data_IF_969864874401
#
_entry.id   IF_969864874401
#
_cell.length_a   1.000
_cell.length_b   1.000
_cell.length_c   1.000
_cell.angle_alpha   90.00
_cell.angle_beta   90.00
_cell.angle_gamma   90.00
#
_symmetry.space_group_name_H-M   'P 1'
#
loop_
_entity.id
_entity.type
_entity.pdbx_description
1 polymer ?
#
# COMPACT_ATOMS: atom_id res chain seq x y z
N UNK A 1 7.34 8.06 1.08
CA UNK A 1 8.16 6.89 0.79
C UNK A 1 8.74 6.70 2.27
N UNK A 2 7.95 5.48 3.25
CA UNK A 2 9.03 4.91 4.19
C UNK A 2 10.41 3.81 4.02
N UNK A 3 11.24 4.25 3.68
CA UNK A 3 12.12 3.52 3.14
C UNK A 3 12.58 1.95 3.96
N UNK A 4 12.40 2.57 4.98
CA UNK A 4 12.82 1.67 6.36
C UNK A 4 12.08 0.36 6.21
N UNK A 5 10.64 0.81 6.09
CA UNK A 5 9.89 -0.66 6.15
C UNK A 5 10.08 -1.06 4.96
N UNK A 6 10.39 -0.58 3.52
CA UNK A 6 10.43 -1.22 2.35
C UNK A 6 11.60 -2.41 2.29
N UNK A 7 12.56 -1.80 3.48
CA UNK A 7 13.51 -2.48 3.60
C UNK A 7 13.44 -4.04 4.13
N UNK A 8 12.94 -3.56 5.20
CA UNK A 8 12.37 -4.63 6.11
C UNK A 8 11.40 -5.60 5.33
N UNK A 9 10.91 -5.04 4.89
CA UNK A 9 9.30 -5.97 3.90
C UNK A 9 10.28 -6.82 2.67
N UNK A 10 11.02 -5.99 1.81
CA UNK A 10 12.33 -6.70 1.08
C UNK A 10 12.65 -7.94 1.60
N UNK A 11 13.54 -7.88 2.66
CA UNK A 11 14.23 -9.09 3.42
C UNK A 11 12.97 -10.40 4.00
N UNK A 12 11.87 -10.07 4.47
CA UNK A 12 11.24 -10.63 4.90
C UNK A 12 10.46 -11.61 3.15
N UNK A 13 10.32 -10.89 2.18
CA UNK A 13 10.03 -11.54 0.57
C UNK A 13 10.95 -12.56 0.30
N UNK A 14 12.39 -12.39 0.64
CA UNK A 14 13.40 -12.76 0.02
C UNK A 14 13.35 -14.35 1.14
N UNK A 15 13.25 -13.97 2.37
CA UNK A 15 12.80 -14.95 3.26
C UNK A 15 12.25 -16.33 3.00
N UNK A 16 10.91 -15.53 2.77
CA UNK A 16 10.02 -16.24 2.40
C UNK A 16 9.94 -17.56 0.99
N UNK A 17 10.47 -16.79 0.09
CA UNK A 17 10.55 -17.40 -1.46
C UNK A 17 12.40 -17.85 -1.38
N UNK A 18 12.69 -18.32 0.05
CA UNK A 18 13.98 -19.59 0.12
C UNK A 18 15.39 -18.82 -0.53
N UNK A 19 15.56 -17.24 -0.40
CA UNK A 19 16.84 -16.53 -0.81
C UNK A 19 17.90 -17.04 0.26
N UNK A 20 19.29 -17.82 -0.30
CA UNK A 20 19.93 -18.52 0.14
C UNK A 20 20.70 -17.52 1.01
N UNK A 21 21.18 -18.05 2.16
CA UNK A 21 21.96 -17.30 3.22
C UNK A 21 23.54 -16.77 2.67
N UNK A 22 24.22 -17.63 1.97
CA UNK A 22 25.20 -17.44 1.45
C UNK A 22 25.99 -16.48 2.33
N UNK A 23 26.43 -16.45 3.52
CA UNK A 23 27.36 -15.78 4.48
C UNK A 23 29.01 -15.87 3.61
N UNK A 24 29.08 -13.96 3.99
CA UNK A 24 30.09 -13.31 3.50
C UNK A 24 29.64 -12.98 1.76
N UNK A 25 29.28 -13.91 1.22
CA UNK A 25 28.43 -12.66 -0.19
C UNK A 25 27.71 -11.44 0.50
N UNK A 26 28.11 -10.45 -0.63
CA UNK A 26 27.11 -9.32 -0.67
C UNK A 26 25.71 -10.00 -1.17
N UNK A 27 25.13 -10.85 -2.05
CA UNK A 27 23.61 -10.78 -2.59
C UNK A 27 23.68 -12.08 -1.58
N UNK A 28 23.99 -12.45 -0.94
CA UNK A 28 23.07 -13.58 0.23
C UNK A 28 22.40 -12.75 1.27
N UNK A 29 21.16 -13.97 1.56
CA UNK A 29 19.94 -13.43 2.70
C UNK A 29 20.67 -12.26 3.82
N UNK A 30 21.82 -13.64 4.57
CA UNK A 30 22.23 -12.62 5.39
C UNK A 30 22.77 -11.16 5.36
N UNK A 31 23.60 -10.78 4.59
CA UNK A 31 23.82 -9.65 4.09
C UNK A 31 22.44 -9.06 3.96
N UNK A 32 21.34 -9.10 3.58
CA UNK A 32 20.33 -8.37 3.40
C UNK A 32 19.96 -8.44 4.72
N UNK A 33 19.79 -8.89 5.82
CA UNK A 33 19.50 -9.29 6.87
C UNK A 33 20.37 -8.06 7.66
N UNK A 34 21.63 -7.91 6.99
CA UNK A 34 22.46 -7.18 8.36
C UNK A 34 22.38 -5.83 7.80
N UNK A 35 21.88 -5.27 5.98
CA UNK A 35 22.04 -4.38 5.73
C UNK A 35 20.10 -3.64 6.31
N UNK A 36 19.58 -4.59 6.55
CA UNK A 36 17.90 -4.02 7.72
C UNK A 36 18.60 -3.32 8.88
N UNK A 37 19.16 -3.86 9.62
CA UNK A 37 19.73 -4.37 10.64
C UNK A 37 20.56 -3.13 11.35
N UNK A 38 21.40 -2.82 9.91
CA UNK A 38 22.16 -1.74 10.10
C UNK A 38 21.31 0.00 10.01
N UNK A 39 20.57 -0.04 9.12
CA UNK A 39 20.01 1.04 8.39
C UNK A 39 18.52 1.10 10.02
N UNK A 40 18.29 0.00 10.48
CA UNK A 40 17.66 0.61 11.22
C UNK A 40 18.23 1.11 13.10
N UNK A 41 19.53 -0.05 13.13
CA UNK A 41 20.04 1.17 13.94
C UNK A 41 21.21 2.69 13.79
N UNK A 42 21.18 2.91 12.81
CA UNK A 42 22.37 4.11 12.31
C UNK A 42 20.90 4.85 11.44
N UNK A 43 20.71 6.10 11.84
CA UNK A 43 20.05 7.44 10.80
C UNK A 43 21.26 7.67 9.62
N UNK A 44 20.57 7.04 8.77
CA UNK A 44 20.95 7.36 7.08
C UNK A 44 19.88 8.52 6.96
N UNK A 45 20.69 9.11 5.62
CA UNK A 45 19.82 10.15 4.76
C UNK A 45 19.03 9.37 3.99
N UNK A 46 17.62 10.02 3.68
CA UNK A 46 16.97 9.38 2.63
C UNK A 46 17.05 8.93 1.84
N UNK A 47 18.67 10.01 0.92
CA UNK A 47 19.69 9.29 -0.51
C UNK A 47 20.33 8.08 -0.16
N UNK A 48 20.47 7.65 1.19
CA UNK A 48 21.68 6.61 1.26
C UNK A 48 20.34 5.34 1.64
N UNK A 49 19.56 5.53 2.02
CA UNK A 49 18.48 4.24 2.56
C UNK A 49 17.85 3.58 1.56
N UNK A 50 17.69 5.04 -0.02
CA UNK A 50 17.08 4.84 -1.02
C UNK A 50 17.82 4.02 -1.90
N UNK A 51 19.18 4.51 -1.51
CA UNK A 51 20.44 3.37 -2.82
C UNK A 51 19.89 2.08 -2.01
N UNK A 52 20.59 2.11 -0.50
CA UNK A 52 20.69 0.73 -0.09
C UNK A 52 19.27 -0.11 -0.51
N UNK A 53 17.91 0.35 0.09
CA UNK A 53 16.61 -0.58 -0.77
C UNK A 53 17.33 -0.80 -2.16
N UNK A 54 17.31 0.04 -2.96
CA UNK A 54 17.20 -0.63 -4.67
C UNK A 54 18.31 -1.33 -4.91
N UNK A 55 19.66 -1.02 -4.07
CA UNK A 55 20.59 -2.55 -4.27
C UNK A 55 20.04 -3.73 -4.04
N UNK A 56 19.04 -3.88 -2.49
CA UNK A 56 18.35 -4.89 -1.67
C UNK A 56 17.54 -5.35 -2.84
N UNK A 57 16.82 -4.55 -3.32
CA UNK A 57 15.61 -5.34 -4.12
C UNK A 57 16.33 -5.87 -5.14
N UNK A 58 16.98 -4.82 -5.92
CA UNK A 58 18.33 -5.65 -6.75
C UNK A 58 18.62 -7.15 -6.79
N UNK A 59 19.07 -7.16 -5.56
CA UNK A 59 19.85 -8.74 -5.11
C UNK A 59 18.54 -9.93 -5.24
N UNK A 60 17.81 -9.49 -4.28
CA UNK A 60 16.95 -10.34 -4.38
C UNK A 60 16.40 -11.17 -5.79
N UNK A 61 15.95 -9.77 -6.24
CA UNK A 61 15.57 -10.17 -8.12
C UNK A 61 16.44 -10.93 -8.74
N UNK A 62 17.56 -10.55 -8.37
CA UNK A 62 19.17 -11.70 -9.34
C UNK A 62 18.93 -12.67 -8.63
N UNK A 63 19.03 -13.13 -6.89
CA UNK A 63 18.67 -14.54 -6.96
C UNK A 63 17.85 -15.31 -7.35
N UNK A 64 16.69 -14.81 -8.36
CA UNK A 64 15.66 -15.44 -9.24
C UNK A 64 14.78 -16.91 -8.01
N UNK A 65 14.63 -15.97 -7.02
CA UNK A 65 13.92 -16.88 -5.68
C UNK A 65 12.47 -16.77 -6.47
N UNK A 66 11.54 -16.35 -7.62
CA UNK A 66 10.54 -16.26 -7.41
C UNK A 66 10.04 -14.72 -7.13
N UNK A 67 10.89 -13.92 -6.47
CA UNK A 67 10.60 -12.21 -6.90
C UNK A 67 11.25 -11.68 -7.91
N UNK A 68 10.42 -10.80 -8.45
CA UNK A 68 10.43 -9.82 -9.69
C UNK A 68 10.56 -8.73 -9.08
N UNK A 69 10.87 -7.71 -10.31
CA UNK A 69 11.00 -6.31 -9.92
C UNK A 69 9.50 -5.83 -10.27
N UNK A 70 8.42 -6.61 -10.62
CA UNK A 70 7.10 -5.97 -10.54
C UNK A 70 6.83 -5.46 -8.37
N UNK A 71 7.13 -6.66 -8.07
CA UNK A 71 6.98 -6.95 -6.50
C UNK A 71 7.63 -6.19 -5.96
N UNK A 72 8.84 -5.54 -5.81
CA UNK A 72 9.83 -4.74 -5.99
C UNK A 72 9.08 -2.87 -5.60
N UNK A 73 8.29 -2.83 -6.67
CA UNK A 73 7.57 -1.64 -7.26
C UNK A 73 6.36 -1.42 -6.36
N UNK A 74 5.88 -2.52 -6.94
CA UNK A 74 4.42 -2.68 -5.31
C UNK A 74 4.83 -2.41 -4.52
N UNK A 75 5.69 -2.82 -3.66
CA UNK A 75 6.94 -2.96 -2.02
C UNK A 75 6.50 -1.20 -2.13
N UNK A 76 7.55 -0.80 -2.75
CA UNK A 76 7.61 0.28 -3.08
C UNK A 76 6.21 1.75 -2.91
N UNK A 77 5.25 1.23 -3.77
CA UNK A 77 4.37 2.37 -3.88
C UNK A 77 3.72 1.80 -2.20
N UNK A 78 3.29 0.67 -1.72
CA UNK A 78 2.76 0.55 -0.70
C UNK A 78 3.37 1.21 0.88
N UNK A 79 4.76 1.44 0.62
CA UNK A 79 5.41 2.38 1.64
C UNK A 79 5.79 3.35 0.95
N UNK A 80 5.13 4.29 -0.16
CA UNK A 80 5.41 5.42 -0.45
C UNK A 80 3.84 6.13 -0.30
N UNK A 81 3.09 5.41 0.15
CA UNK A 81 1.05 5.98 0.54
C UNK A 81 2.05 5.98 1.67
N UNK A 82 3.18 5.98 2.26
CA UNK A 82 3.19 6.09 4.27
C UNK A 82 3.97 7.57 4.22
N UNK A 83 3.37 8.33 3.25
CA UNK A 83 4.28 9.74 3.61
C UNK A 83 3.98 10.86 4.75
N UNK A 84 4.76 11.22 5.17
CA UNK A 84 4.34 12.13 6.52
C UNK A 84 3.23 13.18 6.58
N UNK A 85 2.92 13.55 7.64
CA UNK A 85 1.56 13.52 8.25
C UNK A 85 1.82 15.28 7.72
N UNK A 86 0.91 15.98 6.95
CA UNK A 86 0.16 17.07 6.81
C UNK A 86 -0.61 16.93 7.88
N UNK A 87 -0.09 18.04 9.53
CA UNK A 87 -1.14 18.11 10.09
C UNK A 87 -2.56 17.37 10.24
N UNK A 88 -2.46 16.19 11.00
CA UNK A 88 -3.78 15.87 11.18
C UNK A 88 -4.76 16.16 12.30
N UNK A 89 -4.52 17.37 13.49
CA UNK A 89 -5.11 17.09 14.64
C UNK A 89 -6.89 18.04 14.62
N UNK A 90 -7.24 18.15 13.49
CA UNK A 90 -8.74 18.31 13.74
C UNK A 90 -9.67 17.49 12.62
N UNK A 91 -9.59 17.46 11.79
CA UNK A 91 -9.94 16.38 10.75
C UNK A 91 -10.13 14.52 11.42
N UNK A 92 -9.19 14.31 11.76
CA UNK A 92 -8.77 12.86 12.51
C UNK A 92 -9.43 12.64 14.11
N UNK A 93 -9.19 13.76 14.35
CA UNK A 93 -9.89 13.62 16.22
C UNK A 93 -11.36 13.64 15.77
N UNK A 94 -11.76 14.27 14.61
CA UNK A 94 -13.78 14.10 14.33
C UNK A 94 -14.21 13.05 13.98
N UNK A 95 -12.97 11.90 13.54
CA UNK A 95 -13.17 10.61 13.57
C UNK A 95 -13.14 9.24 14.60
N UNK A 96 -12.58 9.78 15.73
CA UNK A 96 -12.57 8.82 16.45
C UNK A 96 -13.64 8.39 17.15
N UNK A 97 -15.23 8.81 17.08
CA UNK A 97 -15.84 8.16 17.70
C UNK A 97 -16.92 6.99 16.86
N UNK A 98 -16.34 7.16 15.85
CA UNK A 98 -16.77 5.91 14.83
C UNK A 98 -16.40 4.73 14.78
N UNK A 99 -17.60 3.77 14.99
CA UNK A 99 -17.36 2.50 15.11
C UNK A 99 -16.13 1.85 13.26
N UNK A 100 -16.88 2.77 12.06
CA UNK A 100 -15.72 2.61 10.91
C UNK A 100 -15.37 3.58 10.65
N UNK A 101 -14.25 3.42 10.48
CA UNK A 101 -13.56 4.49 9.18
C UNK A 101 -13.37 4.35 7.73
N UNK A 102 -14.09 4.39 7.00
CA UNK A 102 -13.66 5.18 5.42
C UNK A 102 -12.52 5.09 5.23
N UNK A 103 -11.71 4.56 4.42
CA UNK A 103 -10.25 4.75 3.89
C UNK A 103 -10.68 5.28 2.04
N UNK A 104 -10.09 5.75 1.56
CA UNK A 104 -10.18 5.95 0.19
C UNK A 104 -8.62 5.12 -0.42
N UNK A 105 -8.34 4.60 -1.17
CA UNK A 105 -6.97 4.64 -2.12
C UNK A 105 -7.55 5.16 -3.41
N UNK A 106 -6.68 6.03 -4.27
CA UNK A 106 -6.82 6.94 -5.37
C UNK A 106 -5.60 6.27 -6.21
N UNK A 107 -5.77 6.30 -7.85
CA UNK A 107 -4.95 6.36 -8.69
C UNK A 107 -5.29 7.32 -9.72
N UNK A 108 -4.11 8.44 -9.85
CA UNK A 108 -4.30 9.30 -11.15
C UNK A 108 -3.48 8.52 -12.28
N UNK A 109 -4.21 8.57 -13.21
CA UNK A 109 -3.65 7.72 -14.31
C UNK A 109 -3.29 8.59 -15.87
N UNK A 110 -2.62 9.30 -15.77
CA UNK A 110 -2.35 10.78 -16.92
C UNK A 110 -2.40 9.98 -17.86
N UNK A 111 -1.62 8.20 -18.17
CA UNK A 111 -1.38 7.64 -19.61
C UNK A 111 -2.50 7.00 -20.02
N UNK A 112 -3.36 6.62 -19.28
CA UNK A 112 -4.62 5.91 -19.43
C UNK A 112 -3.89 4.63 -19.76
N UNK A 113 -3.37 4.01 -18.45
CA UNK A 113 -2.58 2.78 -18.81
C UNK A 113 -3.54 1.59 -18.32
N UNK A 114 -4.41 1.99 -16.87
CA UNK A 114 -5.30 1.24 -16.28
C UNK A 114 -6.51 0.40 -17.44
N UNK A 115 -7.03 1.22 -18.40
CA UNK A 115 -8.20 0.82 -19.73
C UNK A 115 -8.82 1.04 -19.08
N UNK A 116 -10.25 0.12 -19.68
CA UNK A 116 -12.00 0.11 -19.18
C UNK A 116 -11.76 -0.73 -18.16
N UNK A 117 -13.03 -0.57 -17.40
CA UNK A 117 -13.68 -1.40 -16.49
C UNK A 117 -12.80 -1.87 -15.13
N UNK A 118 -11.92 -0.39 -14.66
CA UNK A 118 -10.99 -1.14 -13.35
C UNK A 118 -11.78 -1.29 -12.20
N UNK A 119 -13.22 -0.80 -12.34
CA UNK A 119 -13.96 -1.02 -10.94
C UNK A 119 -14.57 -2.79 -11.31
N UNK A 120 -14.29 -3.36 -12.20
CA UNK A 120 -15.23 -4.27 -12.46
C UNK A 120 -13.69 -5.57 -12.30
N UNK A 121 -12.30 -5.44 -12.82
CA UNK A 121 -11.55 -5.77 -12.71
C UNK A 121 -10.85 -5.82 -11.36
N UNK A 122 -10.80 -4.81 -10.50
CA UNK A 122 -10.41 -5.26 -9.65
C UNK A 122 -11.37 -5.09 -8.35
N UNK A 123 -12.35 -5.74 -8.15
CA UNK A 123 -13.40 -5.71 -7.33
C UNK A 123 -13.32 -6.98 -6.54
N UNK A 124 -12.98 -8.30 -7.22
CA UNK A 124 -12.51 -9.39 -6.41
C UNK A 124 -11.39 -9.47 -5.87
N UNK A 125 -10.32 -9.15 -6.24
CA UNK A 125 -9.00 -8.78 -5.76
C UNK A 125 -9.28 -7.36 -4.54
N UNK A 126 -9.61 -6.78 -4.26
CA UNK A 126 -9.96 -5.61 -3.11
C UNK A 126 -11.25 -6.29 -2.26
N UNK A 127 -11.86 -7.12 -2.51
CA UNK A 127 -12.47 -7.77 -1.77
C UNK A 127 -12.02 -9.03 -1.23
N UNK A 128 -10.80 -9.43 -1.34
CA UNK A 128 -10.48 -10.61 -1.05
C UNK A 128 -9.11 -9.97 0.44
N UNK A 129 -8.93 -8.75 -0.54
CA UNK A 129 -7.39 -7.72 0.28
C UNK A 129 -8.30 -7.74 1.76
N UNK A 130 -9.57 -7.65 1.57
CA UNK A 130 -10.00 -6.36 2.55
C UNK A 130 -10.92 -7.93 3.99
N UNK A 131 -11.27 -9.28 3.27
CA UNK A 131 -12.05 -10.06 4.20
C UNK A 131 -11.38 -10.40 5.53
N UNK A 132 -9.58 -10.96 5.21
CA UNK A 132 -8.75 -11.11 6.83
C UNK A 132 -9.03 -9.98 7.51
N UNK A 133 -9.13 -8.91 7.23
CA UNK A 133 -9.17 -8.14 8.53
C UNK A 133 -10.28 -7.24 9.09
N UNK A 134 -11.41 -8.59 8.48
CA UNK A 134 -13.12 -7.99 8.81
C UNK A 134 -13.07 -6.72 8.26
N UNK A 135 -12.38 -6.46 7.19
CA UNK A 135 -12.85 -4.93 6.59
C UNK A 135 -14.24 -5.15 5.47
N UNK A 136 -14.56 -3.78 5.24
CA UNK A 136 -15.35 -4.36 4.16
C UNK A 136 -15.21 -3.31 2.73
N UNK A 137 -14.62 -4.04 1.55
CA UNK A 137 -14.47 -3.07 0.63
C UNK A 137 -15.72 -3.13 0.02
N UNK A 138 -16.17 -1.42 -0.43
CA UNK A 138 -17.43 -1.06 -1.00
C UNK A 138 -17.40 -0.91 -2.51
N UNK A 139 -17.15 -0.72 -3.04
CA UNK A 139 -16.97 -0.50 -4.31
C UNK A 139 -15.70 0.50 -5.05
N UNK A 140 -15.52 0.95 -6.27
CA UNK A 140 -14.42 1.52 -7.19
C UNK A 140 -15.43 3.10 -8.02
N UNK A 141 -14.82 3.95 -7.93
CA UNK A 141 -15.26 4.92 -8.62
C UNK A 141 -14.49 4.98 -9.79
N UNK A 142 -14.47 4.70 -11.35
CA UNK A 142 -13.78 4.46 -12.03
C UNK A 142 -14.31 5.84 -13.69
N UNK A 143 -15.10 6.31 -13.43
CA UNK A 143 -15.67 7.29 -14.83
C UNK A 143 -15.06 8.39 -14.90
N UNK A 144 -14.66 8.69 -13.93
CA UNK A 144 -13.92 10.46 -13.57
C UNK A 144 -12.90 10.25 -14.03
N UNK A 145 -12.89 12.21 -14.79
CA UNK A 145 -11.59 12.32 -15.07
C UNK A 145 -11.52 13.73 -14.88
N UNK A 146 -10.33 14.38 -14.64
CA UNK A 146 -9.27 15.62 -14.20
C UNK A 146 -9.81 16.47 -16.07
N UNK A 147 -9.83 17.72 -15.62
CA UNK A 147 -9.79 18.93 -16.57
C UNK A 147 -8.84 18.53 -17.98
N UNK A 148 -7.83 18.20 -17.01
CA UNK A 148 -6.58 17.95 -18.35
C UNK A 148 -7.27 16.43 -18.83
N UNK A 149 -7.75 15.39 -18.91
CA UNK A 149 -8.23 14.17 -19.43
C UNK A 149 -7.55 13.20 -18.31
N UNK A 150 -7.11 13.52 -16.80
CA UNK A 150 -6.63 12.26 -16.40
C UNK A 150 -7.39 11.65 -15.81
N UNK A 151 -7.18 10.50 -16.10
CA UNK A 151 -8.39 9.42 -15.42
C UNK A 151 -7.73 9.02 -13.98
N UNK A 152 -8.91 9.26 -13.42
CA UNK A 152 -9.02 9.47 -11.13
C UNK A 152 -9.38 8.01 -11.29
N UNK A 153 -9.23 7.21 -10.51
CA UNK A 153 -9.64 5.90 -10.29
C UNK A 153 -9.80 6.03 -8.07
N UNK A 154 -11.05 5.82 -7.55
CA UNK A 154 -11.18 6.06 -6.41
C UNK A 154 -12.06 4.88 -5.62
N UNK A 155 -11.12 3.65 -4.78
CA UNK A 155 -12.10 2.54 -4.04
C UNK A 155 -11.77 3.36 -2.71
N UNK A 156 -13.07 2.75 -2.27
CA UNK A 156 -13.70 2.79 -0.93
C UNK A 156 -13.42 1.76 -0.15
N UNK A 157 -13.01 2.02 1.05
CA UNK A 157 -12.68 0.80 1.84
C UNK A 157 -13.48 1.07 3.07
N UNK A 158 -14.27 0.38 4.10
CA UNK A 158 -14.44 0.15 5.38
C UNK A 158 -13.33 -0.26 5.84
N UNK A 159 -12.82 0.18 6.92
CA UNK A 159 -12.12 -0.04 8.06
C UNK A 159 -12.44 0.16 9.61
N UNK A 160 -12.20 -1.30 10.29
CA UNK A 160 -12.73 -1.22 11.54
C UNK A 160 -11.84 -0.42 12.48
N UNK A 161 -12.58 0.08 13.43
CA UNK A 161 -11.86 1.34 14.73
C UNK A 161 -10.58 0.31 14.87
N UNK A 162 -10.90 -0.95 15.16
CA UNK A 162 -9.64 -1.39 15.75
C UNK A 162 -8.84 -1.81 14.92
N UNK A 163 -8.54 -1.87 13.43
CA UNK A 163 -7.83 -2.39 12.44
C UNK A 163 -6.93 -0.63 12.24
N UNK A 164 -8.08 0.28 12.34
CA UNK A 164 -7.85 1.49 11.73
C UNK A 164 -6.31 2.38 12.79
N UNK A 165 -6.72 1.87 13.58
CA UNK A 165 -5.68 2.36 15.20
C UNK A 165 -4.18 1.52 14.78
N UNK A 166 -4.65 0.24 14.18
CA UNK A 166 -3.47 -0.56 14.26
C UNK A 166 -2.45 -0.13 12.66
N UNK A 167 -2.43 1.17 12.72
CA UNK A 167 -1.46 1.23 11.42
C UNK A 167 -0.03 0.75 11.51
N UNK A 168 0.47 0.46 10.81
CA UNK A 168 2.22 0.61 10.01
C UNK A 168 2.42 1.39 9.33
N UNK A 169 2.91 2.35 10.17
CA UNK A 169 3.10 4.00 9.56
C UNK A 169 2.03 4.72 9.87
N UNK A 170 1.36 5.52 8.73
CA UNK A 170 0.22 6.35 8.57
C UNK A 170 -1.16 5.87 7.77
N UNK A 171 -0.81 4.59 7.41
CA UNK A 171 -1.80 3.48 7.01
C UNK A 171 -2.09 2.60 7.44
N UNK A 172 -3.65 1.84 7.74
CA UNK A 172 -3.85 0.46 8.45
C UNK A 172 -3.33 -0.32 7.16
N UNK A 173 -3.30 -1.68 7.99
CA UNK A 173 -2.47 -2.53 7.14
C UNK A 173 -3.16 -3.38 6.02
N UNK A 174 -4.79 -3.24 6.17
CA UNK A 174 -5.96 -3.68 5.32
C UNK A 174 -5.16 -2.52 3.96
N UNK A 175 -5.27 -1.43 4.50
CA UNK A 175 -5.19 -0.27 3.14
C UNK A 175 -3.84 -0.73 2.62
N UNK A 176 -2.72 -0.97 3.12
CA UNK A 176 -1.50 -1.15 2.31
C UNK A 176 -1.85 -2.81 1.45
N UNK A 177 -2.38 -3.80 1.97
CA UNK A 177 -2.76 -4.86 1.22
C UNK A 177 -4.07 -4.29 -0.27
N UNK A 178 -4.86 -3.19 0.17
CA UNK A 178 -5.73 -3.23 -0.95
C UNK A 178 -4.61 -2.59 -2.04
N UNK A 179 -3.79 -1.57 -1.52
CA UNK A 179 -3.35 -1.27 -2.95
C UNK A 179 -2.55 -2.15 -3.69
N UNK A 180 -1.94 -3.57 -3.00
CA UNK A 180 -1.08 -4.79 -3.39
C UNK A 180 -1.84 -5.25 -4.30
N UNK A 181 -3.01 -5.46 -3.64
CA UNK A 181 -3.99 -6.40 -4.49
C UNK A 181 -4.55 -5.53 -5.95
N UNK A 182 -4.33 -4.35 -5.66
CA UNK A 182 -4.94 -3.44 -6.72
C UNK A 182 -4.51 -3.42 -7.81
N UNK A 183 -2.67 -3.06 -7.84
CA UNK A 183 -1.55 -3.32 -8.12
C UNK A 183 -1.09 -4.71 -9.34
N UNK A 184 -1.66 -5.55 -8.28
CA UNK A 184 -1.53 -6.61 -9.25
C UNK A 184 -2.62 -7.40 -10.07
N UNK A 185 -3.95 -6.33 -10.05
CA UNK A 185 -5.57 -6.56 -10.76
C UNK A 185 -5.31 -5.46 -11.68
N UNK A 186 -4.31 -4.56 -11.68
CA UNK A 186 -3.83 -3.86 -12.90
C UNK A 186 -2.73 -3.98 -14.00
N UNK A 187 -3.05 -3.18 -15.34
CA UNK A 187 -1.86 -3.27 -16.38
C UNK A 187 -0.99 -2.86 -16.09
N UNK A 188 0.59 -3.72 -16.30
CA UNK A 188 1.73 -3.80 -16.07
C UNK A 188 2.11 -2.32 -16.75
N UNK A 189 2.53 -1.29 -15.55
CA UNK A 189 3.24 -0.03 -15.83
C UNK A 189 2.64 1.31 -15.13
N UNK A 190 1.30 0.70 -15.13
CA UNK A 190 0.51 1.82 -14.27
C UNK A 190 1.07 1.76 -12.65
N UNK A 191 2.68 1.35 -11.72
CA UNK A 191 2.82 1.27 -10.93
C UNK A 191 3.98 2.50 -10.68
N UNK A 192 4.40 2.65 -12.41
CA UNK A 192 5.87 3.47 -12.28
C UNK A 192 5.23 4.80 -12.80
N UNK A 193 4.49 5.34 -12.78
CA UNK A 193 4.12 6.93 -13.23
C UNK A 193 2.92 6.96 -12.65
N UNK A 194 1.93 6.10 -11.96
CA UNK A 194 0.86 6.98 -11.55
C UNK A 194 0.72 6.96 -10.13
N UNK A 195 0.04 8.19 -9.52
CA UNK A 195 -0.02 8.80 -8.36
C UNK A 195 -1.10 8.19 -7.69
N UNK A 196 -0.55 6.82 -6.84
CA UNK A 196 -0.91 6.14 -5.51
C UNK A 196 -1.12 7.16 -4.82
N UNK A 197 -2.63 7.65 -3.80
CA UNK A 197 -2.76 7.89 -2.74
C UNK A 197 -3.87 6.85 -1.34
N UNK A 198 -3.76 7.48 -0.62
CA UNK A 198 -4.47 6.82 0.50
C UNK A 198 -4.59 7.16 1.55
N UNK A 199 -5.70 7.79 2.06
CA UNK A 199 -6.68 9.01 3.31
C UNK A 199 -7.56 8.24 3.54
N UNK A 200 -8.21 8.50 5.09
CA UNK A 200 -9.30 8.27 5.56
C UNK A 200 -10.48 9.39 4.83
N UNK A 201 -11.65 9.59 4.24
CA UNK A 201 -12.64 9.93 3.73
C UNK A 201 -13.25 10.23 4.85
N UNK A 202 -13.39 11.68 5.64
CA UNK A 202 -14.38 11.78 6.66
C UNK A 202 -15.64 12.40 6.00
N UNK A 203 -15.85 12.65 5.11
CA UNK A 203 -17.60 12.40 4.19
C UNK A 203 -18.10 11.15 4.36
N UNK A 204 -17.40 10.29 3.11
CA UNK A 204 -17.95 8.80 3.64
C UNK A 204 -17.96 7.87 4.65
N UNK A 205 -16.71 8.82 5.60
CA UNK A 205 -17.05 8.40 6.88
C UNK A 205 -18.06 8.33 7.84
N UNK A 206 -18.56 9.69 7.66
CA UNK A 206 -19.95 10.32 8.34
C UNK A 206 -21.31 9.71 7.68
N UNK A 207 -21.22 9.27 5.98
CA UNK A 207 -22.09 9.14 5.75
C UNK A 207 -22.44 7.96 6.24
N UNK A 208 -21.17 6.40 5.83
CA UNK A 208 -21.24 5.18 6.57
C UNK A 208 -22.12 5.05 7.75
N UNK A 209 -21.50 6.19 8.86
CA UNK A 209 -21.71 6.01 9.72
C UNK A 209 -23.13 5.69 10.92
N UNK A 210 -23.60 7.34 10.15
CA UNK A 210 -25.05 7.81 10.71
C UNK A 210 -25.78 7.77 9.81
N UNK A 211 -25.76 7.79 8.14
CA UNK A 211 -26.91 7.12 7.41
C UNK A 211 -27.05 5.54 7.22
N UNK A 212 -25.63 4.95 7.06
CA UNK A 212 -25.59 3.65 6.66
C UNK A 212 -25.82 2.76 7.91
N UNK A 213 -25.85 3.20 8.77
CA UNK A 213 -25.48 2.76 9.91
C UNK A 213 -24.27 1.82 9.77
N UNK A 214 -23.39 1.26 9.38
CA UNK A 214 -22.28 0.47 9.74
C UNK A 214 -22.09 0.20 8.29
N UNK A 215 -21.41 -1.70 8.10
CA UNK A 215 -21.53 -2.50 7.65
C UNK A 215 -22.48 -3.84 8.47
N UNK A 216 -23.24 -3.87 7.57
CA UNK A 216 -24.55 -4.97 8.18
C UNK A 216 -23.74 -6.34 7.88
N UNK A 217 -24.06 -7.12 8.77
CA UNK A 217 -23.19 -9.07 8.66
C UNK A 217 -22.11 -9.14 9.06
N UNK A 218 -21.37 -7.55 9.36
CA UNK A 218 -19.96 -7.75 10.39
C UNK A 218 -19.62 -7.49 11.32
N UNK A 219 -19.78 -8.14 12.19
CA UNK A 219 -19.79 -8.31 14.04
C UNK A 219 -19.29 -9.40 14.29
#
# INVERSE_FOLDING_TARGET
MNQLEALRETVRLAEEHGMPELPGSDVGLAHLRWMADTAEATSFSDAKLGRWLGWAQCAVVAANVGVTLADMKVLNVKWSLVTAPSSPDSAEASLAHYPWVVWTVELLDPDRLAGDNVAERTAAAATAAAEPYGCVYEYCVDEDALANGTKHYRWYIGVARAEHERRVGNVPAVVAELVVALIGSLPHGVDVDAHWTAAPDTHATRIRNEVDRGYPGVG
#
